data_IF_047265841863
#
_entry.id   IF_047265841863
#
_cell.length_a   1.000
_cell.length_b   1.000
_cell.length_c   1.000
_cell.angle_alpha   90.00
_cell.angle_beta   90.00
_cell.angle_gamma   90.00
#
_symmetry.space_group_name_H-M   'P 1'
#
loop_
_entity.id
_entity.type
_entity.pdbx_description
1 polymer ?
#
# COMPACT_ATOMS: atom_id res chain seq x y z
N UNK A 1 31.79 23.45 -11.43
CA UNK A 1 31.63 23.07 -10.08
C UNK A 1 32.68 23.87 -9.67
N UNK A 2 34.38 23.69 -9.85
CA UNK A 2 35.17 24.41 -9.29
C UNK A 2 35.18 25.72 -9.10
N UNK A 3 34.48 26.71 -10.18
CA UNK A 3 34.90 27.77 -10.21
C UNK A 3 33.46 28.51 -9.20
N UNK A 4 32.71 27.71 -8.75
CA UNK A 4 31.66 27.91 -8.09
C UNK A 4 32.20 27.37 -6.53
N UNK A 5 32.94 26.64 -5.94
CA UNK A 5 33.39 26.39 -4.66
C UNK A 5 34.61 27.74 -4.52
N UNK A 6 35.56 27.86 -5.30
CA UNK A 6 36.25 29.11 -5.53
C UNK A 6 35.41 30.99 -5.07
N UNK A 7 34.31 30.81 -6.01
CA UNK A 7 34.16 31.75 -5.85
C UNK A 7 33.51 32.06 -4.15
N UNK A 8 32.43 30.73 -3.27
CA UNK A 8 32.19 30.59 -1.96
C UNK A 8 33.44 31.10 -1.08
N UNK A 9 34.23 30.22 -1.57
CA UNK A 9 35.34 30.62 -0.63
C UNK A 9 35.95 31.98 -0.77
N UNK A 10 35.80 32.76 -1.82
CA UNK A 10 36.29 34.15 -2.04
C UNK A 10 35.21 35.09 -1.34
N UNK A 11 33.95 34.47 -1.07
CA UNK A 11 33.08 35.67 -0.93
C UNK A 11 33.19 35.65 0.75
N UNK A 12 33.57 34.28 1.17
CA UNK A 12 33.94 33.81 2.62
C UNK A 12 35.01 35.03 3.10
N UNK A 13 35.94 34.98 2.69
CA UNK A 13 37.28 35.88 2.77
C UNK A 13 36.67 37.03 2.25
N UNK A 14 36.21 37.70 1.87
CA UNK A 14 35.63 39.03 1.18
C UNK A 14 34.83 39.49 2.88
N UNK A 15 33.84 38.44 3.57
CA UNK A 15 32.96 39.08 4.71
C UNK A 15 33.86 39.18 6.07
N UNK A 16 35.08 38.36 6.22
CA UNK A 16 35.80 38.33 6.72
C UNK A 16 36.68 39.72 7.03
N UNK A 17 37.11 40.15 5.82
CA UNK A 17 37.62 41.10 5.46
C UNK A 17 37.15 42.70 5.93
N UNK A 18 35.65 42.53 5.37
CA UNK A 18 35.06 43.55 6.02
C UNK A 18 34.68 43.52 7.23
N UNK A 19 34.57 42.61 7.98
CA UNK A 19 34.65 42.41 9.93
C UNK A 19 35.58 42.90 10.20
N UNK A 20 36.73 42.60 9.91
CA UNK A 20 37.99 43.44 9.97
C UNK A 20 38.01 44.97 10.16
N UNK A 21 37.84 45.40 8.97
CA UNK A 21 37.82 46.68 8.46
C UNK A 21 36.71 47.16 9.73
N UNK A 22 35.70 46.97 9.86
CA UNK A 22 34.68 47.46 10.46
C UNK A 22 34.50 47.53 12.56
N UNK A 23 35.94 46.51 12.45
CA UNK A 23 36.20 46.28 13.87
C UNK A 23 35.64 45.75 14.53
N UNK A 24 34.64 44.44 14.06
CA UNK A 24 33.46 44.05 14.59
C UNK A 24 33.70 42.43 14.34
N UNK A 25 33.57 41.98 15.78
CA UNK A 25 34.02 40.68 15.95
C UNK A 25 33.74 39.69 15.37
N UNK A 26 34.21 38.84 14.12
CA UNK A 26 33.37 38.03 13.21
C UNK A 26 33.63 36.73 13.91
N UNK A 27 33.86 36.64 14.95
CA UNK A 27 33.85 35.02 15.57
C UNK A 27 32.25 35.19 16.25
N UNK A 28 31.57 36.51 17.03
CA UNK A 28 30.63 36.81 17.51
C UNK A 28 29.51 36.59 16.73
N UNK A 29 29.77 37.32 15.10
CA UNK A 29 28.87 37.51 14.22
C UNK A 29 28.39 35.40 13.52
N UNK A 30 29.49 35.32 13.35
CA UNK A 30 29.83 33.64 12.43
C UNK A 30 29.30 32.35 13.42
N UNK A 31 29.37 32.55 15.11
CA UNK A 31 28.31 32.11 15.79
C UNK A 31 27.18 31.73 15.98
N UNK A 32 26.92 33.31 16.14
CA UNK A 32 25.27 34.00 15.87
C UNK A 32 24.36 33.56 15.00
N UNK A 33 25.08 33.69 13.51
CA UNK A 33 24.42 33.09 11.97
C UNK A 33 24.35 31.64 12.38
N UNK A 34 25.60 30.73 13.01
CA UNK A 34 25.92 29.61 13.12
C UNK A 34 24.44 29.06 14.15
N UNK A 35 24.41 29.72 15.00
CA UNK A 35 23.05 29.28 16.28
C UNK A 35 21.56 29.41 14.90
N UNK A 36 21.42 31.05 14.48
CA UNK A 36 20.01 30.82 13.66
C UNK A 36 20.16 29.64 12.65
N UNK A 37 20.98 29.15 11.51
CA UNK A 37 21.04 28.19 11.01
C UNK A 37 20.85 26.95 11.15
N UNK A 38 21.37 26.63 12.63
CA UNK A 38 21.11 25.66 13.31
C UNK A 38 19.89 25.07 13.61
N UNK A 39 18.86 26.46 14.10
CA UNK A 39 17.62 26.34 14.52
C UNK A 39 16.34 26.49 13.52
N UNK A 40 16.89 26.72 11.97
CA UNK A 40 16.29 26.85 10.81
C UNK A 40 16.46 25.43 10.29
N UNK A 41 17.44 24.39 10.88
CA UNK A 41 17.64 23.43 10.05
C UNK A 41 16.98 22.14 11.15
N UNK A 42 16.50 22.70 12.23
CA UNK A 42 16.02 21.74 13.44
C UNK A 42 14.54 21.88 13.15
N UNK A 43 13.95 23.41 12.89
CA UNK A 43 12.59 23.53 12.47
C UNK A 43 11.87 23.30 11.09
N UNK A 44 13.09 23.17 10.01
CA UNK A 44 12.78 22.57 8.68
C UNK A 44 12.81 20.99 8.74
N UNK A 45 13.28 20.29 9.74
CA UNK A 45 14.30 18.77 9.50
C UNK A 45 13.08 17.67 9.18
N UNK A 46 11.99 17.99 9.75
CA UNK A 46 10.76 16.66 9.47
C UNK A 46 9.97 17.05 8.26
N UNK A 47 9.74 18.07 7.88
CA UNK A 47 9.33 18.45 6.47
C UNK A 47 10.02 18.21 5.17
N UNK A 48 11.44 18.46 5.38
CA UNK A 48 12.82 17.62 4.03
C UNK A 48 12.43 16.06 4.07
N UNK A 49 12.39 15.48 5.54
CA UNK A 49 12.28 13.68 5.36
C UNK A 49 11.35 13.59 4.87
N UNK A 50 9.95 14.66 5.14
CA UNK A 50 8.89 13.69 4.31
C UNK A 50 8.73 13.86 2.80
N UNK A 51 9.24 14.90 2.27
CA UNK A 51 9.23 15.18 0.59
C UNK A 51 10.10 13.91 0.48
N UNK A 52 11.51 14.05 1.00
CA UNK A 52 12.78 12.90 0.69
C UNK A 52 11.67 11.04 0.37
N UNK A 53 10.96 10.94 2.11
CA UNK A 53 10.56 10.06 2.21
C UNK A 53 9.16 9.70 0.61
N UNK A 54 8.75 10.70 0.45
CA UNK A 54 7.34 10.50 -0.29
C UNK A 54 8.01 10.57 -1.97
N UNK A 55 8.91 10.96 -2.02
CA UNK A 55 10.02 10.84 -3.54
C UNK A 55 10.27 9.08 -3.34
N UNK A 56 10.94 8.64 -2.44
CA UNK A 56 11.31 7.36 -2.40
C UNK A 56 9.78 6.17 -2.69
N UNK A 57 8.72 6.86 -2.12
CA UNK A 57 7.25 5.88 -2.52
C UNK A 57 7.12 5.92 -3.69
N UNK A 58 7.51 7.19 -4.20
CA UNK A 58 7.20 7.00 -5.95
C UNK A 58 7.90 6.45 -6.98
N UNK A 59 9.20 6.81 -6.36
CA UNK A 59 10.30 5.92 -7.25
C UNK A 59 10.55 4.78 -7.26
N UNK A 60 10.23 4.12 -5.72
CA UNK A 60 10.11 2.61 -5.93
C UNK A 60 8.96 2.06 -6.10
N UNK A 61 7.44 2.68 -6.40
CA UNK A 61 6.37 2.38 -7.15
C UNK A 61 5.78 1.43 -5.92
N UNK A 62 5.74 2.08 -4.35
CA UNK A 62 5.48 0.80 -3.29
C UNK A 62 4.05 0.84 -3.07
N UNK A 63 2.98 1.63 -3.20
CA UNK A 63 2.13 1.78 -2.86
C UNK A 63 1.49 3.08 -4.16
N UNK A 64 -0.02 3.07 -4.74
CA UNK A 64 -0.51 3.56 -5.81
C UNK A 64 -1.85 4.15 -5.10
N UNK A 65 -2.53 5.28 -6.17
CA UNK A 65 -4.14 5.67 -5.93
C UNK A 65 -4.75 4.34 -6.31
N UNK A 66 -5.85 4.34 -5.32
CA UNK A 66 -6.77 3.00 -5.73
C UNK A 66 -6.39 1.65 -4.91
N UNK A 67 -5.16 1.20 -4.60
CA UNK A 67 -4.34 0.37 -3.68
C UNK A 67 -5.13 0.30 -2.02
N UNK A 68 -5.50 -1.21 -2.18
CA UNK A 68 -5.39 -1.37 -0.69
C UNK A 68 -4.74 -1.47 0.22
N UNK A 69 -4.14 -0.94 1.42
CA UNK A 69 -3.32 -1.15 1.83
C UNK A 69 -3.35 -1.25 3.37
N UNK A 70 -2.64 -2.00 4.41
CA UNK A 70 -2.38 -2.00 5.54
C UNK A 70 -1.10 -0.90 6.18
N UNK A 71 -1.35 -0.17 7.05
CA UNK A 71 0.06 0.78 7.44
C UNK A 71 -0.08 0.89 9.10
N UNK A 72 0.85 0.56 9.32
CA UNK A 72 1.30 0.42 10.69
C UNK A 72 2.22 2.19 10.97
N UNK A 73 1.95 2.88 12.22
CA UNK A 73 2.53 3.91 12.96
C UNK A 73 2.48 4.48 13.96
N UNK A 74 1.57 5.56 13.33
CA UNK A 74 0.70 6.86 14.59
C UNK A 74 -0.28 6.46 14.82
N UNK A 75 -0.78 4.67 14.61
CA UNK A 75 -2.04 4.18 15.00
C UNK A 75 -1.50 3.11 15.49
N UNK A 76 -2.05 3.10 16.98
CA UNK A 76 -1.39 1.60 17.19
C UNK A 76 -2.28 0.12 16.96
N UNK A 77 -3.56 0.48 16.53
CA UNK A 77 -3.73 -0.73 16.12
C UNK A 77 -3.73 -0.77 14.45
N UNK A 78 -2.88 -0.30 14.04
CA UNK A 78 -2.94 -0.30 12.13
C UNK A 78 -4.11 0.71 11.42
N UNK A 79 -3.83 1.18 10.26
CA UNK A 79 -4.94 1.09 9.49
C UNK A 79 -5.12 0.37 8.39
N UNK A 80 -6.04 -0.55 8.22
CA UNK A 80 -6.66 -0.82 6.57
C UNK A 80 -7.20 0.14 5.93
N UNK A 81 -6.69 0.47 4.49
CA UNK A 81 -7.72 1.46 3.73
C UNK A 81 -7.46 1.28 2.51
N UNK A 82 -8.23 2.32 1.28
CA UNK A 82 -7.49 2.46 0.15
C UNK A 82 -6.58 3.63 0.14
N UNK A 83 -5.79 3.86 -0.79
CA UNK A 83 -5.02 4.88 -1.16
C UNK A 83 -6.10 6.01 -2.43
N UNK A 84 -6.24 7.30 -1.67
CA UNK A 84 -7.35 8.12 -2.06
C UNK A 84 -6.38 8.79 -3.19
N UNK A 85 -5.00 9.23 -2.55
CA UNK A 85 -4.47 10.33 -3.39
C UNK A 85 -2.85 10.20 -2.45
N UNK A 86 -2.01 10.69 -3.11
CA UNK A 86 -0.45 10.88 -2.85
C UNK A 86 0.09 12.51 -3.10
N UNK A 87 -0.17 12.52 -2.17
CA UNK A 87 0.35 14.39 -1.78
C UNK A 87 1.62 14.04 -1.95
N UNK A 88 2.55 15.62 -1.81
CA UNK A 88 4.02 15.49 -1.75
C UNK A 88 4.62 15.19 -0.40
N UNK A 89 4.09 15.37 0.19
CA UNK A 89 4.37 15.52 1.91
C UNK A 89 3.32 14.77 3.12
N UNK A 90 2.23 14.19 2.96
CA UNK A 90 1.13 12.81 2.47
C UNK A 90 0.93 11.84 1.91
N UNK A 91 0.33 11.31 2.15
CA UNK A 91 -0.84 10.27 1.68
C UNK A 91 -1.83 10.24 2.39
N UNK A 92 -2.94 10.67 1.87
CA UNK A 92 -4.68 10.00 2.28
C UNK A 92 -4.71 8.72 1.74
N UNK A 93 -5.53 8.44 2.94
CA UNK A 93 -6.33 6.76 3.20
C UNK A 93 -7.53 6.74 3.75
N UNK A 94 -8.49 6.39 2.88
CA UNK A 94 -9.95 6.04 3.25
C UNK A 94 -9.65 4.72 3.82
N UNK A 95 -9.90 4.97 5.29
CA UNK A 95 -10.54 3.83 6.22
C UNK A 95 -12.39 3.88 5.80
N UNK A 96 -13.02 2.75 5.61
CA UNK A 96 -14.41 3.15 5.26
C UNK A 96 -15.48 3.78 6.15
N UNK A 97 -14.78 4.19 7.31
CA UNK A 97 -15.63 5.57 8.06
C UNK A 97 -15.33 6.85 7.54
N UNK A 98 -13.95 7.04 7.54
CA UNK A 98 -13.11 8.13 7.63
C UNK A 98 -11.60 8.34 6.49
N UNK A 99 -11.32 9.54 6.05
CA UNK A 99 -10.64 10.38 5.52
C UNK A 99 -9.52 10.36 6.43
N UNK A 100 -8.26 9.49 6.52
CA UNK A 100 -6.65 9.94 6.97
C UNK A 100 -5.66 9.85 6.50
N UNK A 101 -5.14 11.67 6.51
CA UNK A 101 -3.88 12.31 6.21
C UNK A 101 -2.90 11.91 7.25
N UNK A 102 -2.14 11.16 6.57
CA UNK A 102 -0.77 10.58 6.98
C UNK A 102 0.70 11.37 6.60
N UNK A 103 1.62 12.16 7.15
CA UNK A 103 2.72 12.22 6.64
C UNK A 103 3.54 11.08 6.15
N UNK A 104 4.27 10.84 5.04
CA UNK A 104 4.92 10.19 4.55
C UNK A 104 5.87 9.03 5.39
N UNK A 105 6.78 10.05 6.57
CA UNK A 105 7.42 9.89 7.89
C UNK A 105 7.12 8.85 8.74
N UNK A 106 5.26 9.03 8.98
CA UNK A 106 4.65 8.32 10.05
C UNK A 106 4.15 7.03 9.12
N UNK A 107 4.61 6.81 8.25
CA UNK A 107 3.61 5.41 7.86
C UNK A 107 5.55 4.62 7.58
N UNK A 108 5.73 3.92 8.93
CA UNK A 108 6.46 2.85 9.56
C UNK A 108 6.75 1.61 8.50
N UNK A 109 5.73 1.36 8.06
CA UNK A 109 5.43 -0.08 7.23
C UNK A 109 4.11 0.38 6.39
N UNK A 110 4.37 -0.15 5.10
CA UNK A 110 3.05 -0.40 4.55
C UNK A 110 3.06 -1.80 3.73
N UNK A 111 1.98 -2.39 3.86
CA UNK A 111 1.87 -3.38 3.15
C UNK A 111 0.78 -3.56 2.03
N UNK A 112 1.10 -3.58 1.03
CA UNK A 112 0.66 -3.88 -0.28
C UNK A 112 -0.50 -4.85 -0.59
N UNK A 113 -2.07 -4.42 -0.58
CA UNK A 113 -2.64 -5.95 -0.16
C UNK A 113 -2.84 -6.20 -2.37
N UNK A 114 -3.03 -4.72 -2.93
CA UNK A 114 -3.39 -5.18 -4.46
C UNK A 114 -2.59 -4.94 -5.54
N UNK A 115 -1.05 -4.96 -5.11
CA UNK A 115 0.20 -4.93 -5.98
C UNK A 115 0.37 -6.33 -6.64
N UNK A 116 0.19 -7.32 -5.66
CA UNK A 116 0.30 -8.57 -6.41
C UNK A 116 -0.53 -9.48 -6.32
N UNK A 117 -1.34 -10.68 -7.31
CA UNK A 117 -2.60 -11.23 -7.42
C UNK A 117 -2.48 -12.33 -5.63
N UNK A 118 -3.15 -12.30 -5.22
CA UNK A 118 -3.14 -12.73 -3.73
C UNK A 118 -4.03 -14.11 -4.09
N UNK A 119 -3.57 -15.25 -3.53
CA UNK A 119 -3.99 -16.64 -3.87
C UNK A 119 -5.08 -16.89 -2.50
N UNK A 120 -6.10 -17.07 -2.45
CA UNK A 120 -7.85 -17.02 -1.78
C UNK A 120 -8.20 -18.75 -1.89
N UNK A 121 -7.75 -19.29 -0.50
CA UNK A 121 -8.77 -20.57 -0.39
C UNK A 121 -10.18 -20.20 -0.13
N UNK A 122 -11.07 -21.43 -1.27
CA UNK A 122 -12.77 -21.47 -0.77
C UNK A 122 -12.91 -22.66 -0.84
N UNK A 123 -13.80 -22.97 -0.06
CA UNK A 123 -14.02 -24.07 0.38
C UNK A 123 -15.50 -24.62 0.10
N UNK A 124 -15.75 -24.98 -1.01
CA UNK A 124 -16.95 -25.33 -1.79
C UNK A 124 -17.12 -27.07 -1.33
N UNK A 125 -18.37 -27.17 -0.94
CA UNK A 125 -19.40 -28.44 -0.80
C UNK A 125 -19.96 -28.48 -2.15
N UNK A 126 -19.66 -30.00 -2.71
CA UNK A 126 -19.97 -30.66 -3.58
C UNK A 126 -20.69 -31.73 -3.64
N UNK A 127 -21.87 -32.67 -4.40
CA UNK A 127 -22.59 -33.14 -4.53
C UNK A 127 -21.75 -34.77 -4.87
N UNK A 128 -21.34 -35.81 -4.30
CA UNK A 128 -20.65 -36.93 -4.18
C UNK A 128 -20.23 -37.64 -6.08
N UNK A 129 -21.70 -37.54 -6.23
CA UNK A 129 -21.76 -37.74 -7.85
C UNK A 129 -21.15 -37.54 -8.97
N UNK A 130 -20.54 -36.63 -9.32
CA UNK A 130 -19.95 -35.91 -10.30
C UNK A 130 -18.29 -36.42 -10.02
N UNK A 131 -17.83 -36.53 -11.39
CA UNK A 131 -16.10 -37.05 -11.77
C UNK A 131 -15.55 -35.70 -11.02
N UNK A 132 -14.76 -35.98 -10.23
CA UNK A 132 -14.25 -34.77 -9.19
C UNK A 132 -12.94 -33.66 -9.96
N UNK A 133 -12.90 -33.71 -11.05
CA UNK A 133 -12.32 -32.94 -12.09
C UNK A 133 -13.20 -32.24 -12.85
N UNK A 134 -14.36 -32.61 -13.03
CA UNK A 134 -15.62 -31.97 -13.92
C UNK A 134 -16.14 -31.29 -13.02
N UNK A 135 -16.55 -31.50 -11.56
CA UNK A 135 -16.77 -30.79 -10.55
C UNK A 135 -16.25 -29.55 -10.04
N UNK A 136 -14.89 -29.95 -10.35
CA UNK A 136 -13.92 -28.67 -9.96
C UNK A 136 -14.08 -27.74 -10.98
N UNK A 137 -14.24 -28.13 -12.19
CA UNK A 137 -14.02 -26.83 -13.56
C UNK A 137 -15.43 -26.11 -13.23
N UNK A 138 -16.49 -27.07 -13.33
CA UNK A 138 -17.55 -26.66 -12.96
C UNK A 138 -18.01 -25.91 -12.05
N UNK A 139 -16.90 -25.72 -10.86
CA UNK A 139 -17.37 -24.66 -9.98
C UNK A 139 -16.54 -23.75 -10.18
N UNK A 140 -15.00 -23.83 -11.25
CA UNK A 140 -14.25 -22.75 -11.84
C UNK A 140 -14.97 -22.15 -12.32
N UNK A 141 -15.45 -22.35 -13.35
CA UNK A 141 -16.59 -21.22 -14.34
C UNK A 141 -17.42 -20.87 -13.68
N UNK A 142 -17.87 -21.53 -12.23
CA UNK A 142 -19.32 -20.87 -11.89
C UNK A 142 -18.78 -19.47 -10.88
N UNK A 143 -17.77 -20.10 -10.30
CA UNK A 143 -16.35 -18.51 -9.62
C UNK A 143 -16.66 -17.59 -10.90
N UNK A 144 -15.63 -17.79 -11.95
CA UNK A 144 -15.75 -16.66 -13.34
C UNK A 144 -16.90 -16.28 -13.51
N UNK A 145 -18.20 -16.52 -13.61
CA UNK A 145 -19.30 -15.43 -14.11
C UNK A 145 -19.66 -14.70 -12.91
N UNK A 146 -19.44 -15.34 -11.33
CA UNK A 146 -19.98 -14.37 -10.65
C UNK A 146 -18.92 -13.82 -9.94
N UNK A 147 -17.50 -13.85 -10.30
CA UNK A 147 -16.32 -13.03 -9.75
C UNK A 147 -16.98 -11.15 -11.05
N UNK A 148 -17.97 -11.34 -11.91
CA UNK A 148 -18.18 -10.78 -12.60
C UNK A 148 -19.66 -9.84 -12.11
N UNK A 149 -20.39 -10.77 -11.48
CA UNK A 149 -21.54 -10.71 -11.11
C UNK A 149 -21.77 -9.28 -9.79
N UNK A 150 -23.10 -8.14 -9.47
CA UNK A 150 -23.15 -7.32 -8.84
C UNK A 150 -22.99 -7.96 -7.08
N UNK A 151 -21.82 -6.44 -6.73
CA UNK A 151 -21.44 -6.38 -5.52
C UNK A 151 -19.70 -7.23 -5.61
N UNK A 152 -19.56 -8.10 -6.55
CA UNK A 152 -17.71 -8.33 -6.64
C UNK A 152 -17.14 -8.32 -8.24
N UNK A 153 -17.73 -7.45 -8.49
CA UNK A 153 -17.08 -7.00 -9.50
C UNK A 153 -15.79 -6.79 -9.53
N UNK A 154 -15.36 -5.75 -8.41
CA UNK A 154 -13.90 -5.41 -7.77
C UNK A 154 -13.11 -6.54 -7.39
N UNK A 155 -13.81 -8.26 -7.53
CA UNK A 155 -12.89 -9.26 -7.51
C UNK A 155 -12.67 -9.87 -8.62
N UNK A 156 -11.85 -9.73 -9.13
CA UNK A 156 -11.45 -10.32 -10.36
C UNK A 156 -10.67 -11.27 -9.94
N UNK A 157 -10.86 -12.43 -11.22
CA UNK A 157 -9.98 -13.64 -10.87
C UNK A 157 -8.93 -13.58 -11.66
N UNK A 158 -7.46 -13.83 -11.34
CA UNK A 158 -6.25 -13.66 -12.25
C UNK A 158 -6.07 -15.09 -12.54
N UNK A 159 -6.06 -15.82 -11.99
CA UNK A 159 -5.86 -17.05 -12.59
C UNK A 159 -6.71 -18.86 -12.13
N UNK A 160 -6.65 -19.16 -13.20
CA UNK A 160 -7.50 -20.52 -12.83
C UNK A 160 -7.67 -21.46 -11.42
N UNK A 161 -8.32 -22.49 -10.99
CA UNK A 161 -8.33 -23.05 -9.69
C UNK A 161 -6.89 -23.71 -9.74
N UNK A 162 -6.12 -23.85 -8.87
CA UNK A 162 -4.48 -24.15 -8.90
C UNK A 162 -5.21 -25.38 -8.78
N UNK A 163 -5.55 -25.79 -7.92
CA UNK A 163 -5.91 -26.93 -7.24
C UNK A 163 -7.51 -27.45 -6.64
N UNK A 164 -7.91 -28.53 -6.60
CA UNK A 164 -8.95 -29.05 -5.95
C UNK A 164 -8.06 -30.29 -5.33
N UNK A 165 -8.05 -29.91 -4.17
CA UNK A 165 -7.55 -31.26 -2.95
C UNK A 165 -9.25 -31.32 -1.80
N UNK A 166 -9.41 -32.85 -1.46
CA UNK A 166 -10.42 -33.24 -1.21
C UNK A 166 -9.72 -32.77 0.39
N UNK A 167 -10.98 -32.04 1.24
CA UNK A 167 -10.63 -31.88 2.36
C UNK A 167 -11.38 -33.12 3.07
N UNK A 168 -10.29 -33.70 4.05
CA UNK A 168 -10.13 -35.15 4.91
C UNK A 168 -11.24 -35.38 5.26
N UNK A 169 -12.03 -36.08 5.39
CA UNK A 169 -13.25 -36.55 5.72
C UNK A 169 -15.02 -35.83 5.76
N UNK A 170 -14.99 -34.89 4.83
CA UNK A 170 -16.31 -34.61 3.98
C UNK A 170 -16.11 -34.40 2.53
N UNK A 171 -17.67 -34.29 1.68
CA UNK A 171 -17.92 -34.10 0.51
C UNK A 171 -17.71 -32.35 0.20
N UNK A 172 -16.50 -31.77 0.88
CA UNK A 172 -15.85 -30.79 -0.10
C UNK A 172 -14.54 -30.44 -0.62
N UNK A 173 -14.43 -29.69 -1.45
CA UNK A 173 -14.00 -29.26 -2.76
C UNK A 173 -13.07 -27.82 -2.26
N UNK A 174 -11.94 -27.95 -1.91
CA UNK A 174 -11.14 -27.11 -1.42
C UNK A 174 -10.53 -26.55 -3.14
N UNK A 175 -11.28 -25.22 -3.44
CA UNK A 175 -10.57 -24.47 -4.91
C UNK A 175 -9.92 -23.26 -4.21
N UNK A 176 -8.46 -23.27 -4.80
CA UNK A 176 -7.28 -22.35 -4.76
C UNK A 176 -7.81 -21.12 -5.64
N UNK A 177 -8.09 -20.07 -5.41
CA UNK A 177 -8.43 -19.12 -6.71
C UNK A 177 -7.29 -17.80 -6.53
N UNK A 178 -6.81 -17.25 -7.44
CA UNK A 178 -5.97 -16.28 -7.22
C UNK A 178 -6.88 -14.96 -7.84
N UNK A 179 -7.06 -14.10 -6.90
CA UNK A 179 -7.63 -12.50 -6.75
C UNK A 179 -6.90 -11.22 -6.74
N UNK A 180 -7.10 -10.22 -7.78
CA UNK A 180 -6.68 -8.70 -7.74
C UNK A 180 -6.22 -8.95 -6.17
N UNK A 181 -7.56 -8.78 -5.46
CA UNK A 181 -7.16 -8.46 -3.71
C UNK A 181 -7.72 -9.78 -2.93
N UNK A 182 -6.94 -9.26 -1.86
CA UNK A 182 -7.68 -9.94 -0.40
C UNK A 182 -9.45 -10.10 -0.42
N UNK A 183 -10.21 -11.05 -0.53
CA UNK A 183 -11.16 -11.47 -0.31
C UNK A 183 -11.51 -11.19 1.25
N UNK A 184 -12.59 -10.55 1.01
CA UNK A 184 -13.06 -9.99 2.51
C UNK A 184 -13.93 -11.37 3.38
N UNK A 185 -13.91 -11.71 4.28
CA UNK A 185 -14.71 -12.27 5.63
C UNK A 185 -16.07 -12.54 4.02
N UNK A 186 -17.04 -11.50 4.24
CA UNK A 186 -18.47 -11.65 3.56
C UNK A 186 -18.46 -11.87 2.10
N UNK A 187 -17.25 -11.34 1.62
CA UNK A 187 -17.24 -11.82 -0.43
C UNK A 187 -16.51 -13.14 -0.73
N UNK A 188 -16.49 -13.54 0.45
CA UNK A 188 -15.94 -15.05 0.82
C UNK A 188 -17.24 -15.89 0.82
N UNK A 189 -17.91 -15.66 1.74
CA UNK A 189 -19.28 -16.28 2.07
C UNK A 189 -20.33 -16.51 1.07
N UNK A 190 -20.29 -15.17 0.35
CA UNK A 190 -21.14 -14.86 -0.65
C UNK A 190 -21.11 -16.05 -1.93
N UNK A 191 -19.31 -15.94 -2.03
CA UNK A 191 -19.10 -16.33 -3.39
C UNK A 191 -19.01 -17.98 -3.26
N UNK A 192 -18.90 -18.35 -2.21
CA UNK A 192 -18.76 -19.58 -1.78
C UNK A 192 -20.63 -20.20 -2.20
N UNK A 193 -21.42 -19.51 -1.10
CA UNK A 193 -23.31 -19.73 -0.93
C UNK A 193 -23.50 -19.29 -2.34
N UNK A 194 -22.87 -18.35 -3.36
CA UNK A 194 -23.98 -18.39 -4.67
C UNK A 194 -23.64 -19.66 -5.71
N UNK A 195 -22.31 -19.97 -5.31
CA UNK A 195 -21.47 -21.31 -6.34
C UNK A 195 -22.23 -22.31 -5.78
N UNK A 196 -22.46 -22.75 -4.93
CA UNK A 196 -23.31 -23.99 -4.43
C UNK A 196 -24.70 -24.03 -4.58
N UNK A 197 -25.42 -22.68 -4.91
CA UNK A 197 -26.76 -22.33 -4.87
C UNK A 197 -26.94 -22.64 -6.05
N UNK A 198 -26.04 -22.23 -7.50
CA UNK A 198 -26.06 -22.62 -9.11
C UNK A 198 -25.45 -23.91 -9.58
N UNK A 199 -24.64 -24.63 -8.33
CA UNK A 199 -24.66 -26.36 -8.58
C UNK A 199 -25.29 -26.90 -8.25
N UNK A 200 -26.29 -26.72 -7.00
CA UNK A 200 -27.68 -27.92 -6.44
C UNK A 200 -28.34 -27.47 -7.61
N UNK A 201 -29.15 -26.33 -8.18
CA UNK A 201 -29.41 -26.15 -9.54
C UNK A 201 -29.03 -27.00 -10.60
N UNK A 202 -28.12 -27.22 -10.73
CA UNK A 202 -27.87 -27.61 -11.98
C UNK A 202 -27.93 -29.00 -12.40
N UNK A 203 -27.49 -29.71 -10.86
CA UNK A 203 -27.51 -31.34 -10.62
C UNK A 203 -29.28 -31.98 -10.08
N UNK A 204 -30.05 -30.71 -10.88
CA UNK A 204 -31.82 -30.52 -10.52
C UNK A 204 -32.73 -30.77 -12.00
#
# INVERSE_FOLDING_TARGET
>A
MLHHLFAVVLWIGVIIAVFHILELDAAFFLSSAGFIGAAVAIGGQHKVNDYLTGLSVLLEDRYGVGDEVEVSGSFPNGVRGIIEHIGLVSTRIRDGYSTIHLPHTALLSVRNLSQEPVETRLSINLPIDSERSEAASRAADTIRELAGSPNLTEVMLVDDVLMATPAAGNDQVELKVRTTRPLTPQERETLVRRTEERLSAQDS
#
